data_IF_244807233210
#
_entry.id   IF_244807233210
#
_cell.length_a   1.000
_cell.length_b   1.000
_cell.length_c   1.000
_cell.angle_alpha   90.00
_cell.angle_beta   90.00
_cell.angle_gamma   90.00
#
_symmetry.space_group_name_H-M   'P 1'
#
loop_
_entity.id
_entity.type
_entity.pdbx_description
1 polymer ?
#
# COMPACT_ATOMS: atom_id res chain seq x y z
N UNK A 1 -6.25 2.77 22.15
CA UNK A 1 -5.49 3.32 20.88
C UNK A 1 -5.94 4.69 20.45
N UNK A 2 -5.42 5.39 20.26
CA UNK A 2 -4.95 7.13 19.18
C UNK A 2 -5.40 6.38 17.63
N UNK A 3 -6.24 7.04 17.05
CA UNK A 3 -6.44 6.74 16.02
C UNK A 3 -6.70 8.05 14.80
N UNK A 4 -6.62 8.06 13.50
CA UNK A 4 -6.81 9.43 12.98
C UNK A 4 -7.17 8.61 11.15
N UNK A 5 -8.12 9.36 11.38
CA UNK A 5 -8.89 9.31 9.42
C UNK A 5 -8.75 10.35 8.26
N UNK A 6 -8.42 10.20 7.28
CA UNK A 6 -8.29 11.08 6.31
C UNK A 6 -8.94 10.33 4.76
N UNK A 7 -9.89 11.13 4.30
CA UNK A 7 -10.56 10.81 3.03
C UNK A 7 -9.69 11.84 1.90
N UNK A 8 -9.18 11.32 1.01
CA UNK A 8 -8.22 11.95 -0.51
C UNK A 8 -8.87 11.48 -1.82
N UNK A 9 -9.06 13.03 -2.71
CA UNK A 9 -9.65 12.43 -3.93
C UNK A 9 -8.22 12.69 -4.94
N UNK A 10 -8.06 11.53 -5.69
CA UNK A 10 -6.69 11.64 -6.73
C UNK A 10 -6.69 10.09 -7.01
N UNK A 11 -5.84 10.09 -7.89
CA UNK A 11 -4.44 8.64 -7.88
C UNK A 11 -4.52 8.14 -6.76
N UNK A 12 -4.98 6.78 -6.24
CA UNK A 12 -4.40 6.55 -4.71
C UNK A 12 -2.83 6.42 -4.83
N UNK A 13 -2.37 5.85 -5.48
CA UNK A 13 -0.33 5.55 -5.67
C UNK A 13 0.42 7.07 -4.92
N UNK A 14 -0.35 8.63 -5.92
CA UNK A 14 0.24 9.75 -5.07
C UNK A 14 -0.26 10.12 -3.78
N UNK A 15 -1.75 9.76 -3.51
CA UNK A 15 -2.18 10.44 -2.62
C UNK A 15 -1.82 9.48 -1.43
N UNK A 16 -1.65 8.26 -1.67
CA UNK A 16 -0.62 8.03 -0.20
C UNK A 16 0.43 8.35 -0.25
N UNK A 17 1.66 8.30 -1.25
CA UNK A 17 2.37 8.66 -0.77
C UNK A 17 2.54 10.19 -0.10
N UNK A 18 2.18 10.84 -0.67
CA UNK A 18 2.25 12.47 -0.25
C UNK A 18 1.32 12.71 1.36
N UNK A 19 0.76 11.74 1.44
CA UNK A 19 0.52 11.69 2.80
C UNK A 19 1.04 11.02 3.28
N UNK A 20 1.70 9.86 3.61
CA UNK A 20 2.88 9.01 4.25
C UNK A 20 4.30 10.24 4.59
N UNK A 21 4.41 10.54 3.50
CA UNK A 21 5.65 11.57 3.25
C UNK A 21 5.55 13.17 4.36
N UNK A 22 4.03 13.42 4.03
CA UNK A 22 3.66 15.06 4.74
C UNK A 22 3.26 14.83 6.25
N UNK A 23 3.13 13.89 6.67
CA UNK A 23 2.62 13.04 8.28
C UNK A 23 3.97 12.60 9.33
N UNK A 24 5.22 12.43 8.10
CA UNK A 24 6.07 12.08 8.50
C UNK A 24 5.95 10.80 9.20
N UNK A 25 5.30 9.84 8.25
CA UNK A 25 5.04 8.08 9.47
C UNK A 25 6.71 7.71 9.48
N UNK A 26 6.35 6.80 10.71
CA UNK A 26 7.46 5.55 10.34
C UNK A 26 7.56 4.38 9.81
N UNK A 27 6.25 4.02 9.60
CA UNK A 27 6.22 2.94 8.63
C UNK A 27 5.02 3.01 7.98
N UNK A 28 4.88 3.07 6.31
CA UNK A 28 3.89 2.95 5.79
C UNK A 28 3.27 1.26 5.59
N UNK A 29 2.26 0.90 6.02
CA UNK A 29 1.42 -0.20 5.67
C UNK A 29 0.24 0.14 5.05
N UNK A 30 0.37 -1.65 4.09
CA UNK A 30 -0.61 -1.55 3.27
C UNK A 30 -1.22 -2.77 2.69
N UNK A 31 -2.03 -3.54 2.15
CA UNK A 31 -2.85 -4.48 1.91
C UNK A 31 -2.26 -4.89 0.50
N UNK A 32 -2.24 -6.36 0.00
CA UNK A 32 -1.70 -6.88 -1.15
C UNK A 32 -3.22 -7.81 -1.52
N UNK A 33 -3.43 -7.91 -2.95
CA UNK A 33 -4.33 -7.96 -3.67
C UNK A 33 -3.83 -9.78 -4.13
N UNK A 34 -4.43 -10.80 -3.76
CA UNK A 34 -4.12 -12.21 -4.51
C UNK A 34 -4.61 -12.25 -6.29
N UNK A 35 -4.60 -11.43 -6.93
CA UNK A 35 -5.07 -11.13 -8.02
C UNK A 35 -4.12 -12.24 -8.68
N UNK A 36 -3.66 -13.22 -8.45
CA UNK A 36 -2.54 -13.85 -9.51
C UNK A 36 -1.18 -13.33 -10.26
N UNK A 37 -0.34 -13.92 -11.28
CA UNK A 37 0.31 -13.03 -11.20
C UNK A 37 0.80 -12.34 -12.76
N UNK A 38 -0.33 -13.18 -13.18
CA UNK A 38 -1.13 -12.04 -14.87
C UNK A 38 -1.28 -10.52 -14.42
N UNK A 39 -2.37 -10.72 -13.53
CA UNK A 39 -2.88 -8.53 -13.18
C UNK A 39 -1.59 -8.00 -13.02
N UNK A 40 -0.80 -8.30 -12.38
CA UNK A 40 0.58 -7.94 -11.46
C UNK A 40 1.56 -6.93 -12.07
N UNK A 41 1.96 -7.94 -13.66
CA UNK A 41 2.52 -7.55 -14.63
C UNK A 41 2.10 -6.22 -15.56
N UNK A 42 1.15 -5.81 -15.50
CA UNK A 42 0.35 -4.88 -16.80
C UNK A 42 0.39 -3.65 -16.39
N UNK A 43 0.18 -2.90 -14.98
CA UNK A 43 0.17 -1.90 -14.77
C UNK A 43 0.61 -1.10 -13.26
N UNK A 44 1.69 -1.95 -12.79
CA UNK A 44 2.07 -2.03 -11.11
C UNK A 44 1.26 -1.74 -10.41
N UNK A 45 1.29 -2.10 -9.13
CA UNK A 45 -0.08 -1.78 -7.93
C UNK A 45 0.57 -0.83 -7.09
N UNK A 46 -0.88 -0.10 -6.78
CA UNK A 46 -0.46 0.91 -5.57
C UNK A 46 0.52 0.56 -4.53
N UNK A 47 0.24 -0.99 -4.21
CA UNK A 47 1.73 -1.40 -2.90
C UNK A 47 2.81 -1.12 -3.43
N UNK A 48 3.24 -1.65 -4.64
CA UNK A 48 4.49 -1.73 -4.88
C UNK A 48 4.71 -0.18 -5.50
N UNK A 49 3.34 0.85 -6.23
CA UNK A 49 4.43 2.26 -6.56
C UNK A 49 5.07 3.00 -5.01
N UNK A 50 3.89 2.40 -4.04
CA UNK A 50 4.31 2.52 -2.61
C UNK A 50 5.69 2.77 -2.27
N UNK A 51 5.86 1.31 -2.40
CA UNK A 51 7.44 0.45 -2.13
C UNK A 51 8.98 1.84 -2.75
N UNK A 52 8.34 2.10 -3.53
CA UNK A 52 9.28 2.49 -4.48
C UNK A 52 9.76 4.21 -4.43
N UNK A 53 8.65 5.00 -3.64
CA UNK A 53 8.33 6.08 -4.05
C UNK A 53 8.53 6.75 -2.52
N UNK A 54 7.72 5.88 -1.31
CA UNK A 54 7.23 6.71 -0.58
C UNK A 54 8.92 6.77 0.44
N UNK A 55 9.25 7.65 1.14
CA UNK A 55 10.39 7.73 1.84
C UNK A 55 10.44 6.97 3.39
N UNK A 56 9.44 6.14 3.86
CA UNK A 56 9.39 6.02 5.14
C UNK A 56 9.42 3.76 4.88
N UNK A 57 10.54 3.17 5.90
CA UNK A 57 9.75 1.36 5.52
C UNK A 57 8.19 1.46 4.75
N UNK A 58 8.39 0.90 3.93
CA UNK A 58 7.12 -0.07 3.34
C UNK A 58 6.73 -1.52 3.60
N UNK A 59 5.77 -2.05 4.30
CA UNK A 59 5.22 -3.45 4.86
C UNK A 59 4.10 -3.20 3.81
N UNK A 60 4.02 -4.23 2.97
CA UNK A 60 3.15 -5.21 2.66
C UNK A 60 2.79 -6.06 3.10
N UNK A 61 1.04 -6.23 3.51
CA UNK A 61 0.50 -7.59 4.36
C UNK A 61 0.07 -8.27 2.75
N UNK A 62 0.25 -9.29 3.11
CA UNK A 62 -0.01 -10.82 2.03
C UNK A 62 -1.33 -11.11 2.61
N UNK A 63 -2.42 -11.62 1.66
CA UNK A 63 -3.44 -12.65 2.49
C UNK A 63 -3.07 -13.39 3.16
N UNK A 64 -4.06 -13.84 4.22
CA UNK A 64 -3.42 -15.33 4.45
C UNK A 64 -2.95 -16.77 3.82
N UNK A 65 -2.22 -17.38 3.73
CA UNK A 65 -2.43 -18.44 3.42
C UNK A 65 -3.92 -19.00 3.32
N UNK A 66 -4.47 -19.43 2.35
CA UNK A 66 -6.12 -20.49 2.21
C UNK A 66 -5.07 -21.62 2.41
N UNK A 67 -6.17 -21.73 4.46
CA UNK A 67 -5.92 -23.23 4.12
C UNK A 67 -6.47 -24.02 3.78
N UNK A 68 -5.67 -24.96 2.81
CA UNK A 68 -6.43 -25.80 2.07
C UNK A 68 -7.20 -26.60 3.27
N UNK A 69 -8.43 -27.05 2.74
CA UNK A 69 -9.54 -28.12 3.86
C UNK A 69 -9.19 -29.19 3.06
#
# INVERSE_FOLDING_TARGET
VKAETLILEGDPKDMICDAANEMHVDVLVVGSRGHGMIKRALLGSVSDYCAHHVKCPTLIVKPPKESHK
#
